data_IF_942213656478
#
_entry.id   IF_942213656478
#
_cell.length_a   1.000
_cell.length_b   1.000
_cell.length_c   1.000
_cell.angle_alpha   90.00
_cell.angle_beta   90.00
_cell.angle_gamma   90.00
#
_symmetry.space_group_name_H-M   'P 1'
#
loop_
_entity.id
_entity.type
_entity.pdbx_description
1 polymer ?
#
# COMPACT_ATOMS: atom_id res chain seq x y z
N UNK A 1 -13.36 -12.78 28.21
CA UNK A 1 -13.55 -13.25 27.15
C UNK A 1 -12.08 -13.27 26.48
N UNK A 2 -11.86 -14.28 25.66
CA UNK A 2 -10.58 -13.98 26.22
C UNK A 2 -9.79 -13.17 24.94
N UNK A 3 -8.92 -12.24 25.57
CA UNK A 3 -8.47 -11.21 24.39
C UNK A 3 -7.49 -11.81 23.04
N UNK A 4 -8.45 -11.40 21.71
CA UNK A 4 -7.95 -12.04 20.51
C UNK A 4 -6.85 -11.03 20.37
N UNK A 5 -5.39 -11.22 21.18
CA UNK A 5 -4.28 -10.19 21.04
C UNK A 5 -3.77 -11.77 20.15
N UNK A 6 -3.69 -11.57 18.51
CA UNK A 6 -3.13 -12.25 17.55
C UNK A 6 -1.63 -12.14 17.58
N UNK A 7 -1.07 -12.56 17.35
CA UNK A 7 0.41 -12.67 17.11
C UNK A 7 0.61 -12.30 15.90
N UNK A 8 -0.23 -12.39 15.16
CA UNK A 8 0.08 -11.74 13.50
C UNK A 8 -0.08 -10.15 13.83
N UNK A 9 -0.46 -9.46 14.47
CA UNK A 9 -0.33 -8.15 14.56
C UNK A 9 1.00 -7.86 15.07
N UNK A 10 2.21 -8.43 15.61
CA UNK A 10 3.06 -7.86 15.76
C UNK A 10 4.17 -8.65 14.59
N UNK A 11 3.80 -9.09 14.25
CA UNK A 11 4.61 -10.16 12.80
C UNK A 11 4.09 -8.98 11.85
N UNK A 12 3.28 -8.76 11.24
CA UNK A 12 2.14 -7.53 10.77
C UNK A 12 3.32 -6.51 10.95
N UNK A 13 4.02 -6.16 11.90
CA UNK A 13 4.52 -4.77 12.90
C UNK A 13 5.76 -4.91 12.62
N UNK A 14 6.72 -5.96 12.60
CA UNK A 14 7.74 -6.52 12.38
C UNK A 14 8.25 -6.68 10.98
N UNK A 15 7.32 -6.86 10.29
CA UNK A 15 7.24 -7.32 8.70
C UNK A 15 7.59 -5.73 7.85
N UNK A 16 6.67 -4.57 8.84
CA UNK A 16 6.50 -3.29 8.18
C UNK A 16 7.69 -2.46 8.54
N UNK A 17 8.24 -3.09 9.32
CA UNK A 17 9.68 -2.17 9.66
C UNK A 17 10.89 -2.89 8.77
N UNK A 18 10.42 -4.04 8.82
CA UNK A 18 11.78 -5.08 7.84
C UNK A 18 11.38 -4.69 6.17
N UNK A 19 10.41 -3.97 5.77
CA UNK A 19 10.14 -3.79 4.36
C UNK A 19 10.83 -2.10 3.99
N UNK A 20 10.56 -1.33 5.54
CA UNK A 20 10.77 0.31 5.48
C UNK A 20 12.24 0.29 5.74
N UNK A 21 13.16 -0.74 6.24
CA UNK A 21 14.52 -1.25 6.60
C UNK A 21 15.22 -1.44 4.93
N UNK A 22 14.61 -2.30 4.07
CA UNK A 22 14.88 -2.69 2.90
C UNK A 22 14.52 -1.59 2.28
N UNK A 23 13.49 -1.11 2.33
CA UNK A 23 13.56 -0.24 1.19
C UNK A 23 14.01 1.26 0.61
N UNK A 24 14.36 1.81 2.30
CA UNK A 24 14.75 3.23 2.97
C UNK A 24 16.45 2.54 2.84
N UNK A 25 17.03 1.43 3.71
CA UNK A 25 18.79 1.46 4.05
C UNK A 25 19.36 0.33 3.19
N UNK A 26 19.11 0.07 2.26
CA UNK A 26 19.53 -0.62 1.36
C UNK A 26 19.99 -0.52 -0.28
N UNK A 27 20.58 -0.90 -0.81
CA UNK A 27 20.90 -0.36 -2.22
C UNK A 27 20.00 -1.13 -3.36
N UNK A 28 19.53 -2.50 -2.98
CA UNK A 28 18.21 -2.98 -3.36
C UNK A 28 17.18 -1.97 -3.62
N UNK A 29 16.72 -1.78 -2.28
CA UNK A 29 15.70 -0.50 -2.03
C UNK A 29 15.36 0.72 -2.73
N UNK A 30 16.39 1.28 -2.95
CA UNK A 30 17.33 2.24 -4.06
C UNK A 30 17.10 2.27 -5.38
N UNK A 31 17.03 1.02 -5.86
CA UNK A 31 17.05 0.99 -7.02
C UNK A 31 15.86 0.54 -7.33
N UNK A 32 15.23 -0.33 -6.90
CA UNK A 32 13.61 -0.75 -6.92
C UNK A 32 12.79 0.75 -6.79
N UNK A 33 13.23 1.92 -6.17
CA UNK A 33 12.57 3.01 -6.22
C UNK A 33 12.92 3.63 -7.49
N UNK A 34 14.18 3.72 -7.92
CA UNK A 34 14.72 4.66 -9.33
C UNK A 34 14.15 3.69 -10.90
N UNK A 35 14.21 2.80 -10.65
CA UNK A 35 13.25 2.20 -11.01
C UNK A 35 12.20 2.24 -11.77
N UNK A 36 11.20 2.11 -10.41
CA UNK A 36 9.91 2.59 -10.56
C UNK A 36 9.56 4.03 -10.68
N UNK A 37 10.24 4.89 -10.14
CA UNK A 37 10.14 6.65 -10.59
C UNK A 37 10.27 6.96 -12.02
N UNK A 38 11.34 6.31 -12.79
CA UNK A 38 12.13 6.18 -13.96
C UNK A 38 12.93 5.36 -14.57
N UNK A 39 12.25 4.33 -15.90
CA UNK A 39 12.87 3.08 -15.97
C UNK A 39 14.28 4.03 -17.04
N UNK A 40 13.62 4.50 -17.60
CA UNK A 40 14.58 4.80 -18.73
C UNK A 40 15.76 5.69 -18.07
N UNK A 41 15.70 6.29 -16.76
CA UNK A 41 16.97 7.15 -16.23
C UNK A 41 17.34 5.95 -15.83
N UNK A 42 16.85 4.81 -15.04
CA UNK A 42 17.34 3.64 -14.21
C UNK A 42 18.68 3.07 -14.91
N UNK A 43 18.22 2.90 -16.77
CA UNK A 43 18.93 2.14 -17.54
C UNK A 43 19.98 2.76 -18.08
N UNK A 44 19.80 4.48 -17.74
CA UNK A 44 21.07 5.01 -17.91
C UNK A 44 21.85 5.20 -17.22
N UNK A 45 21.50 4.52 -15.85
CA UNK A 45 22.41 4.94 -14.59
C UNK A 45 22.92 3.11 -14.24
N UNK A 46 23.28 2.10 -14.88
CA UNK A 46 23.42 1.19 -15.26
C UNK A 46 22.46 0.48 -14.39
N UNK A 47 21.20 0.28 -13.73
CA UNK A 47 20.34 -0.58 -13.12
C UNK A 47 19.73 -1.33 -14.25
N UNK A 48 19.90 -2.95 -13.61
CA UNK A 48 19.19 -3.87 -14.37
C UNK A 48 17.76 -3.76 -13.82
N UNK A 49 16.31 -2.67 -14.67
CA UNK A 49 15.55 -3.53 -14.85
C UNK A 49 14.46 -4.63 -14.43
N UNK A 50 14.89 -5.62 -15.57
CA UNK A 50 14.00 -6.70 -15.59
C UNK A 50 14.34 -7.80 -13.94
N UNK A 51 15.53 -7.57 -13.51
CA UNK A 51 16.20 -8.39 -12.27
C UNK A 51 15.24 -7.28 -11.21
N UNK A 52 15.33 -6.22 -11.15
CA UNK A 52 15.05 -5.54 -10.16
C UNK A 52 12.97 -5.71 -10.09
N UNK A 53 12.41 -5.87 -10.87
CA UNK A 53 11.53 -5.81 -11.08
C UNK A 53 11.03 -7.24 -11.17
N UNK A 54 11.81 -8.30 -11.28
CA UNK A 54 11.60 -9.65 -10.32
C UNK A 54 11.38 -10.08 -9.10
N UNK A 55 12.65 -9.34 -8.62
CA UNK A 55 13.07 -9.53 -7.37
C UNK A 55 11.78 -8.48 -6.25
N UNK A 56 11.27 -7.03 -7.17
CA UNK A 56 10.04 -6.67 -6.43
C UNK A 56 8.78 -7.64 -6.46
N UNK A 57 8.76 -8.16 -7.42
CA UNK A 57 7.27 -9.14 -7.51
C UNK A 57 7.39 -10.36 -6.96
N UNK A 58 8.67 -11.25 -6.25
CA UNK A 58 8.74 -11.65 -5.52
C UNK A 58 8.67 -11.53 -4.03
N UNK A 59 9.04 -10.01 -3.43
CA UNK A 59 9.00 -10.02 -2.25
C UNK A 59 7.74 -9.51 -2.20
N UNK A 60 7.06 -8.94 -3.37
CA UNK A 60 5.32 -8.89 -3.31
C UNK A 60 4.38 -10.17 -2.74
N UNK A 61 5.14 -10.91 -3.80
CA UNK A 61 4.68 -12.20 -3.66
C UNK A 61 4.44 -12.99 -2.11
N UNK A 62 5.43 -13.10 -1.29
CA UNK A 62 6.25 -13.58 -0.65
C UNK A 62 4.92 -12.48 0.77
N UNK A 63 5.08 -11.29 0.72
CA UNK A 63 4.40 -10.63 1.80
C UNK A 63 2.97 -10.77 1.87
N UNK A 64 2.23 -10.62 0.32
CA UNK A 64 1.01 -10.78 0.17
C UNK A 64 0.51 -12.76 0.51
N UNK A 65 1.31 -13.70 0.38
CA UNK A 65 1.31 -15.11 0.79
C UNK A 65 1.21 -14.86 2.65
N UNK A 66 2.76 -14.14 3.02
CA UNK A 66 2.48 -14.24 4.78
C UNK A 66 1.16 -13.49 4.81
N UNK A 67 0.52 -12.41 4.85
CA UNK A 67 -0.97 -11.89 5.16
C UNK A 67 -1.58 -12.92 5.10
N UNK A 68 -1.67 -13.50 3.88
CA UNK A 68 -3.46 -14.83 3.96
C UNK A 68 -3.05 -15.97 4.86
N UNK A 69 -1.35 -16.83 5.12
CA UNK A 69 -1.19 -17.49 6.19
C UNK A 69 -1.49 -17.14 7.07
N UNK A 70 -1.09 -15.72 7.73
CA UNK A 70 -1.34 -15.09 9.06
C UNK A 70 -3.26 -14.72 9.46
N UNK A 71 -3.93 -14.69 8.51
CA UNK A 71 -5.65 -14.88 8.09
C UNK A 71 -5.80 -15.92 8.74
N UNK A 72 -5.52 -17.16 7.78
CA UNK A 72 -6.15 -18.63 7.85
C UNK A 72 -5.55 -19.32 9.36
N UNK A 73 -4.01 -19.13 9.25
CA UNK A 73 -3.60 -20.48 10.19
C UNK A 73 -4.38 -18.73 11.34
N UNK A 74 -4.25 -17.76 11.91
CA UNK A 74 -3.95 -17.00 12.95
C UNK A 74 -5.34 -16.48 13.58
N UNK A 75 -5.87 -16.36 12.66
CA UNK A 75 -7.73 -16.01 12.62
C UNK A 75 -8.52 -16.45 12.87
N UNK A 76 -8.80 -17.50 11.78
CA UNK A 76 -10.37 -18.09 11.45
C UNK A 76 -10.20 -19.65 11.72
N UNK A 77 -8.60 -20.11 11.73
CA UNK A 77 -8.82 -21.48 11.77
C UNK A 77 -9.32 -22.29 10.84
N UNK A 78 -9.69 -21.89 10.08
CA UNK A 78 -10.71 -22.61 8.69
C UNK A 78 -10.69 -21.46 7.11
N UNK A 79 -10.66 -22.30 6.35
CA UNK A 79 -10.28 -21.59 5.07
C UNK A 79 -12.06 -21.11 4.99
N UNK A 80 -12.75 -20.04 5.13
CA UNK A 80 -14.16 -19.46 5.12
C UNK A 80 -13.91 -19.25 3.24
N UNK A 81 -15.40 -20.02 2.94
CA UNK A 81 -15.57 -19.50 1.85
C UNK A 81 -15.68 -18.09 1.91
N UNK A 82 -14.91 -16.84 0.68
CA UNK A 82 -15.04 -15.84 0.59
C UNK A 82 -13.65 -15.21 1.75
N UNK A 83 -13.00 -15.83 2.29
CA UNK A 83 -11.96 -15.04 3.51
C UNK A 83 -11.39 -14.25 2.65
N UNK A 84 -11.45 -13.77 1.51
CA UNK A 84 -10.19 -12.34 0.72
C UNK A 84 -11.99 -11.86 -0.16
N UNK A 85 -12.89 -11.69 0.18
CA UNK A 85 -13.51 -10.40 0.00
C UNK A 85 -13.10 -8.92 -0.05
N UNK A 86 -12.49 -8.45 -0.73
CA UNK A 86 -12.28 -7.29 -0.87
C UNK A 86 -10.93 -6.44 -0.38
N UNK A 87 -10.36 -7.37 0.50
CA UNK A 87 -9.17 -6.96 1.14
C UNK A 87 -7.85 -6.45 0.62
N UNK A 88 -7.37 -6.89 -0.63
CA UNK A 88 -6.46 -6.58 -1.64
C UNK A 88 -6.93 -5.51 -2.32
N UNK A 89 -7.93 -5.05 -3.03
CA UNK A 89 -9.16 -3.91 -3.58
C UNK A 89 -8.77 -3.03 -3.04
N UNK A 90 -9.02 -2.66 -1.92
CA UNK A 90 -9.28 -1.63 -0.62
C UNK A 90 -7.79 -1.57 -0.61
N UNK A 91 -6.74 -2.37 -0.45
CA UNK A 91 -5.79 -2.09 0.24
C UNK A 91 -4.49 -1.62 -0.69
N UNK A 92 -5.48 -1.26 -2.27
CA UNK A 92 -4.60 -0.45 -3.22
C UNK A 92 -4.53 1.25 -2.94
N UNK A 93 -6.41 1.50 -2.47
CA UNK A 93 -6.61 2.90 -1.88
C UNK A 93 -5.70 3.20 -0.87
N UNK A 94 -5.73 2.29 0.14
CA UNK A 94 -4.17 2.82 1.55
C UNK A 94 -3.53 2.73 1.17
N UNK A 95 -2.60 1.92 0.30
CA UNK A 95 -1.10 2.26 -0.09
C UNK A 95 -1.04 3.27 -0.93
N UNK A 96 -2.19 3.92 -1.52
CA UNK A 96 -2.32 5.21 -2.36
C UNK A 96 -2.29 6.26 -0.74
N UNK A 97 -3.26 6.21 -0.02
CA UNK A 97 -3.37 7.31 1.21
C UNK A 97 -1.88 7.53 1.95
N UNK A 98 -1.40 6.35 2.07
CA UNK A 98 -0.34 6.67 2.37
C UNK A 98 1.09 6.76 1.64
N UNK A 99 1.04 7.50 0.43
CA UNK A 99 2.29 7.78 -0.34
C UNK A 99 2.45 7.03 -0.94
N UNK A 100 2.47 5.30 -0.82
CA UNK A 100 3.66 4.33 -0.56
C UNK A 100 4.63 4.39 0.10
N UNK A 101 4.31 4.95 1.56
CA UNK A 101 5.90 5.17 2.18
C UNK A 101 5.13 3.83 3.55
N UNK A 102 5.76 3.21 3.93
CA UNK A 102 5.49 2.17 4.77
C UNK A 102 4.22 2.49 6.16
N UNK A 103 4.98 3.69 6.80
CA UNK A 103 4.87 3.92 7.50
C UNK A 103 3.56 4.54 7.69
N UNK A 104 3.61 5.39 6.24
CA UNK A 104 1.87 6.10 6.37
C UNK A 104 0.55 4.44 5.87
N UNK A 105 1.12 3.78 5.46
CA UNK A 105 0.49 2.45 4.89
C UNK A 105 0.02 1.92 6.14
N UNK A 106 1.01 1.55 6.97
CA UNK A 106 0.63 0.91 8.47
C UNK A 106 -0.68 2.11 9.50
N UNK A 107 -0.34 2.95 9.13
CA UNK A 107 -1.39 4.33 9.67
C UNK A 107 -2.53 3.44 9.15
N UNK A 108 -2.79 3.89 8.06
CA UNK A 108 -3.82 3.95 7.06
C UNK A 108 -4.79 2.30 7.20
N UNK A 109 -4.02 1.17 7.65
CA UNK A 109 -4.29 -0.10 7.69
C UNK A 109 -4.89 -0.07 9.09
N UNK A 110 -4.39 0.51 10.02
CA UNK A 110 -4.76 0.51 11.30
C UNK A 110 -5.85 1.14 11.62
N UNK A 111 -6.75 2.49 10.63
CA UNK A 111 -7.86 2.87 10.90
C UNK A 111 -8.78 2.14 10.32
N UNK A 112 -8.34 1.80 9.06
CA UNK A 112 -9.32 0.78 8.59
C UNK A 112 -9.51 -0.34 9.65
N UNK A 113 -8.32 -1.27 9.40
CA UNK A 113 -8.71 -1.94 10.73
C UNK A 113 -9.59 -1.91 11.60
N UNK A 114 -9.70 -0.72 12.43
CA UNK A 114 -10.08 -0.70 13.52
C UNK A 114 -11.83 -0.24 13.17
N UNK A 115 -12.03 0.27 12.53
CA UNK A 115 -13.30 0.74 11.57
C UNK A 115 -14.24 -0.36 11.21
N UNK A 116 -13.45 -2.27 10.92
CA UNK A 116 -14.07 -3.02 10.67
C UNK A 116 -14.17 -3.94 11.78
N UNK A 117 -13.02 -3.82 12.93
CA UNK A 117 -13.23 -4.46 13.81
C UNK A 117 -14.44 -4.09 14.92
N UNK A 118 -14.52 -2.60 14.68
CA UNK A 118 -15.78 -1.83 15.12
C UNK A 118 -17.05 -2.38 14.87
N UNK A 119 -17.21 -2.59 13.46
CA UNK A 119 -18.12 -3.05 12.45
C UNK A 119 -18.95 -4.31 13.08
N UNK A 120 -18.09 -4.97 13.16
CA UNK A 120 -18.26 -6.41 13.45
C UNK A 120 -19.09 -6.47 15.08
N UNK A 121 -18.62 -5.70 15.86
CA UNK A 121 -19.14 -5.43 17.16
C UNK A 121 -20.08 -4.84 17.23
N UNK A 122 -20.31 -3.72 16.50
CA UNK A 122 -21.86 -3.10 16.35
C UNK A 122 -22.80 -3.58 15.80
N UNK A 123 -22.60 -4.95 14.68
CA UNK A 123 -23.15 -5.74 14.35
C UNK A 123 -23.73 -6.72 15.49
N UNK A 124 -22.71 -6.84 16.04
CA UNK A 124 -23.00 -8.02 17.01
C UNK A 124 -24.24 -7.91 18.29
N UNK A 125 -24.12 -6.72 18.60
CA UNK A 125 -24.27 -5.81 19.81
C UNK A 125 -25.43 -4.81 19.71
N UNK A 126 -25.53 -4.07 18.65
CA UNK A 126 -26.79 -3.01 18.16
C UNK A 126 -27.64 -3.21 16.92
N UNK A 127 -27.42 -4.48 16.65
CA UNK A 127 -27.83 -4.75 15.39
C UNK A 127 -27.87 -3.97 14.20
N UNK A 128 -26.87 -2.78 14.04
CA UNK A 128 -27.00 -2.21 12.85
C UNK A 128 -26.20 -3.22 11.48
N UNK A 129 -26.39 -3.10 10.45
CA UNK A 129 -25.77 -3.56 9.09
C UNK A 129 -24.43 -3.14 8.82
N UNK A 130 -23.35 -4.00 8.77
CA UNK A 130 -22.19 -3.65 8.03
C UNK A 130 -21.95 -2.73 7.19
N UNK A 131 -23.22 -2.60 6.62
CA UNK A 131 -23.24 -1.70 4.76
C UNK A 131 -22.91 -0.81 5.40
N UNK A 132 -23.14 -0.06 6.22
CA UNK A 132 -23.35 1.42 6.99
C UNK A 132 -21.14 1.54 7.03
N UNK A 133 -20.85 0.66 7.26
CA UNK A 133 -19.04 0.60 7.20
C UNK A 133 -18.74 0.49 6.03
N UNK A 134 -19.42 -0.39 5.37
CA UNK A 134 -18.70 -0.16 3.77
C UNK A 134 -18.59 0.86 3.10
N UNK A 135 -19.92 1.65 2.77
CA UNK A 135 -20.30 3.05 2.49
C UNK A 135 -19.21 3.96 3.28
N UNK A 136 -18.83 3.84 4.33
CA UNK A 136 -17.82 5.13 5.09
C UNK A 136 -16.52 4.47 4.71
N UNK A 137 -15.94 3.64 4.15
CA UNK A 137 -14.55 3.27 3.69
C UNK A 137 -14.52 3.37 2.06
N UNK A 138 -15.88 3.55 0.93
CA UNK A 138 -16.07 3.73 0.00
C UNK A 138 -15.96 5.08 -0.02
N UNK A 139 -16.46 5.94 0.79
CA UNK A 139 -16.21 7.32 0.99
C UNK A 139 -14.88 7.80 1.02
N UNK A 140 -14.27 6.85 2.34
CA UNK A 140 -12.81 7.44 2.31
C UNK A 140 -12.11 7.35 0.92
N UNK A 141 -12.17 5.97 0.47
CA UNK A 141 -11.32 5.58 -0.72
C UNK A 141 -11.91 6.99 -2.21
N UNK A 142 -13.12 7.39 -1.65
CA UNK A 142 -13.62 8.51 -3.12
C UNK A 142 -12.55 9.62 -2.62
N UNK A 143 -12.96 10.07 -1.52
CA UNK A 143 -12.05 11.08 -0.87
C UNK A 143 -10.42 10.98 -1.34
N UNK A 144 -9.74 10.19 -1.02
CA UNK A 144 -8.57 9.83 -0.89
C UNK A 144 -7.88 9.87 -2.72
N UNK A 145 -8.71 9.45 -3.48
CA UNK A 145 -9.26 9.48 -4.94
C UNK A 145 -9.81 10.69 -5.77
N UNK A 146 -9.97 11.71 -4.85
CA UNK A 146 -10.83 12.72 -5.29
C UNK A 146 -9.76 14.02 -6.01
N UNK A 147 -8.63 13.84 -5.54
CA UNK A 147 -7.62 14.57 -5.74
C UNK A 147 -6.91 14.58 -7.31
N UNK A 148 -6.90 13.23 -7.59
CA UNK A 148 -6.49 12.54 -8.80
C UNK A 148 -7.32 12.59 -10.06
N UNK A 149 -8.93 12.25 -9.38
CA UNK A 149 -10.13 12.21 -10.19
C UNK A 149 -10.18 13.86 -10.54
N UNK A 150 -9.65 15.35 -9.70
CA UNK A 150 -10.12 16.29 -10.32
C UNK A 150 -8.98 16.42 -11.39
N UNK A 151 -7.97 16.31 -10.86
CA UNK A 151 -6.83 16.49 -12.16
C UNK A 151 -6.90 15.92 -13.30
N UNK A 152 -7.67 14.78 -13.30
CA UNK A 152 -8.04 14.20 -14.54
C UNK A 152 -8.78 14.57 -15.47
N UNK A 153 -10.12 15.19 -14.60
CA UNK A 153 -11.38 15.88 -15.32
C UNK A 153 -10.49 17.02 -15.67
N UNK A 154 -10.55 18.23 -15.23
CA UNK A 154 -9.55 19.57 -15.28
C UNK A 154 -8.19 19.58 -16.22
N UNK A 155 -7.51 17.93 -16.45
CA UNK A 155 -6.54 18.06 -17.22
C UNK A 155 -5.06 19.14 -17.04
N UNK A 156 -5.55 19.31 -15.41
CA UNK A 156 -4.26 19.94 -14.68
C UNK A 156 -2.70 19.07 -14.62
N UNK A 157 -2.09 19.35 -15.42
CA UNK A 157 -0.73 18.63 -15.89
C UNK A 157 0.19 19.45 -14.38
N UNK A 158 0.50 18.16 -14.04
CA UNK A 158 1.54 17.91 -12.28
C UNK A 158 2.67 18.75 -13.36
N UNK A 159 2.64 19.67 -12.68
CA UNK A 159 4.36 20.44 -12.57
C UNK A 159 5.27 19.26 -12.36
N UNK A 160 6.31 18.67 -13.39
CA UNK A 160 7.18 17.84 -12.39
C UNK A 160 8.18 17.85 -11.83
N UNK A 161 7.98 17.46 -10.67
CA UNK A 161 9.13 17.84 -9.66
C UNK A 161 10.40 16.75 -9.92
N UNK A 162 11.08 17.38 -10.53
CA UNK A 162 12.39 17.00 -10.89
C UNK A 162 12.75 16.56 -12.12
N UNK A 163 12.33 17.64 -13.52
CA UNK A 163 13.17 18.55 -14.45
C UNK A 163 13.41 19.68 -13.77
N UNK A 164 14.45 19.57 -13.21
CA UNK A 164 15.61 20.86 -13.68
C UNK A 164 15.91 20.58 -14.28
N UNK A 165 15.68 22.07 -14.85
CA UNK A 165 15.63 22.65 -16.74
C UNK A 165 17.79 22.55 -16.80
N UNK A 166 17.65 21.21 -17.53
CA UNK A 166 18.75 21.85 -18.11
C UNK A 166 18.69 22.70 -19.42
N UNK A 167 19.00 23.71 -19.18
CA UNK A 167 19.16 25.04 -19.32
C UNK A 167 20.39 24.94 -20.09
N UNK A 168 20.30 24.00 -21.18
CA UNK A 168 20.86 23.39 -22.87
C UNK A 168 20.60 25.29 -23.38
N UNK A 169 21.13 26.52 -22.64
CA UNK A 169 21.48 27.55 -23.35
C UNK A 169 22.62 27.81 -22.72
N UNK A 170 23.93 27.68 -23.65
CA UNK A 170 24.76 28.40 -23.84
C UNK A 170 25.57 27.59 -25.23
N UNK A 171 25.13 27.72 -26.24
CA UNK A 171 25.41 28.10 -27.21
C UNK A 171 27.35 28.34 -28.38
N UNK A 172 26.74 27.85 -29.23
CA UNK A 172 27.94 27.69 -30.47
C UNK A 172 28.85 28.91 -30.66
N UNK A 173 30.13 28.66 -30.08
CA UNK A 173 30.53 29.26 -31.28
C UNK A 173 32.29 28.96 -30.38
#
# INVERSE_FOLDING_TARGET
DPIRFHIGFFIALAVAVLIYWILFKTTLGFEIRTVGANPSAAKYAGMNITRNLVIAMCISGALAGLAGANEVLGVNHNLAFAFSSGYGFDSIALALLGKSHPLGVVLAALLFGTLRSGATRMQNIAHIPIDIISIIQALIIAFIAAPAIIRALYRIKVAAEGEGTVFTRGWGK
#
